data_IF_576447135195
#
_entry.id   IF_576447135195
#
_cell.length_a   1.000
_cell.length_b   1.000
_cell.length_c   1.000
_cell.angle_alpha   90.00
_cell.angle_beta   90.00
_cell.angle_gamma   90.00
#
_symmetry.space_group_name_H-M   'P 1'
#
loop_
_entity.id
_entity.type
_entity.pdbx_description
1 polymer ?
#
# COMPACT_ATOMS: atom_id res chain seq x y z
N UNK A 1 11.63 5.97 9.57
CA UNK A 1 12.09 5.00 8.89
C UNK A 1 11.33 3.61 7.98
N UNK A 2 11.73 3.64 6.83
CA UNK A 2 11.44 3.02 5.77
C UNK A 2 11.22 1.38 5.70
N UNK A 3 11.66 0.76 6.51
CA UNK A 3 12.19 0.17 7.02
C UNK A 3 11.33 -0.93 8.20
N UNK A 4 10.09 -0.90 7.72
CA UNK A 4 9.22 -2.06 8.37
C UNK A 4 8.70 -3.13 7.47
N UNK A 5 8.93 -3.93 7.51
CA UNK A 5 8.80 -5.41 6.21
C UNK A 5 7.17 -5.38 5.69
N UNK A 6 6.24 -5.02 6.46
CA UNK A 6 5.18 -4.71 5.90
C UNK A 6 4.66 -3.64 5.53
N UNK A 7 5.56 -2.69 5.42
CA UNK A 7 5.34 -1.39 4.13
C UNK A 7 5.82 -2.23 3.20
N UNK A 8 6.98 -2.90 3.14
CA UNK A 8 7.25 -2.92 1.93
C UNK A 8 6.71 -4.63 1.37
N UNK A 9 5.96 -5.08 2.27
CA UNK A 9 4.51 -6.40 1.37
C UNK A 9 3.68 -5.60 1.00
N UNK A 10 2.89 -4.49 1.91
CA UNK A 10 2.01 -3.61 1.16
C UNK A 10 2.57 -3.13 -0.39
N UNK A 11 4.01 -2.36 -0.77
CA UNK A 11 4.00 -1.76 -1.76
C UNK A 11 3.90 -2.94 -2.43
N UNK A 12 4.75 -3.91 -2.53
CA UNK A 12 5.14 -4.83 -3.43
C UNK A 12 3.22 -5.44 -3.67
N UNK A 13 2.46 -5.60 -2.58
CA UNK A 13 1.17 -6.10 -3.26
C UNK A 13 0.38 -4.87 -4.04
N UNK A 14 0.52 -3.77 -3.84
CA UNK A 14 0.23 -3.38 -4.23
C UNK A 14 0.58 -2.78 -6.16
N UNK A 15 1.62 -3.13 -5.95
CA UNK A 15 2.65 -3.22 -7.60
C UNK A 15 1.97 -4.16 -8.21
N UNK A 16 1.47 -5.38 -7.81
CA UNK A 16 0.90 -6.58 -8.40
C UNK A 16 -0.70 -5.53 -9.13
N UNK A 17 -1.40 -4.86 -8.57
CA UNK A 17 -2.44 -4.02 -8.92
C UNK A 17 -3.46 -3.55 -7.98
N UNK A 18 -4.52 -2.88 -7.82
CA UNK A 18 -5.49 -2.22 -7.22
C UNK A 18 -6.01 -3.12 -6.21
N UNK A 19 -6.01 -2.94 -4.85
CA UNK A 19 -6.95 -3.88 -3.63
C UNK A 19 -7.60 -3.21 -2.62
N UNK A 20 -8.52 -3.62 -2.47
CA UNK A 20 -9.35 -3.38 -1.23
C UNK A 20 -8.79 -2.84 0.33
N UNK A 21 -8.80 -2.09 1.11
CA UNK A 21 -8.33 -2.57 2.18
C UNK A 21 -8.72 -3.47 2.61
N UNK A 22 -9.93 -3.61 3.00
CA UNK A 22 -10.43 -4.66 3.67
C UNK A 22 -9.55 -6.32 3.14
N UNK A 23 -9.91 -6.57 2.24
CA UNK A 23 -8.59 -7.40 1.26
C UNK A 23 -7.46 -7.58 2.12
N UNK A 24 -6.36 -6.52 1.85
CA UNK A 24 -5.28 -6.62 1.89
C UNK A 24 -5.11 -6.70 3.63
N UNK A 25 -5.79 -6.06 4.39
CA UNK A 25 -5.56 -5.91 5.57
C UNK A 25 -5.57 -7.63 6.70
N UNK A 26 -6.29 -8.99 6.21
CA UNK A 26 -5.98 -9.86 6.32
C UNK A 26 -4.85 -10.91 5.85
N UNK A 27 -4.48 -10.33 4.30
CA UNK A 27 -4.12 -10.95 3.30
C UNK A 27 -2.11 -10.80 3.81
N UNK A 28 -1.86 -9.36 4.44
CA UNK A 28 -0.30 -9.30 5.17
C UNK A 28 -0.34 -9.44 7.24
N UNK A 29 -2.14 -9.93 7.39
CA UNK A 29 -2.07 -10.22 8.40
C UNK A 29 -2.06 -8.77 9.68
N UNK A 30 -2.50 -7.54 9.20
CA UNK A 30 -2.91 -6.55 9.80
C UNK A 30 -4.38 -6.54 9.98
N UNK A 31 -3.96 -5.73 11.54
CA UNK A 31 -5.62 -4.92 11.59
C UNK A 31 -5.93 -3.80 10.82
N UNK A 32 -7.33 -3.44 10.53
CA UNK A 32 -7.64 -2.25 9.57
C UNK A 32 -6.78 -1.01 9.71
N UNK A 33 -6.73 -0.99 11.35
CA UNK A 33 -6.72 0.31 12.04
C UNK A 33 -4.43 0.54 11.68
N UNK A 34 -4.17 -1.17 11.65
CA UNK A 34 -2.21 -0.92 11.63
C UNK A 34 -2.38 -0.95 9.92
N UNK A 35 -2.95 -0.93 8.89
CA UNK A 35 -3.20 -1.04 7.67
C UNK A 35 -3.03 0.56 7.58
N UNK A 36 -4.29 1.50 7.78
CA UNK A 36 -4.44 2.50 7.79
C UNK A 36 -3.23 3.87 8.25
N UNK A 37 -2.57 2.88 9.18
CA UNK A 37 -1.59 3.93 9.61
C UNK A 37 -0.71 3.19 8.83
N UNK A 38 -0.13 2.74 8.12
CA UNK A 38 0.90 2.57 7.64
C UNK A 38 0.37 2.84 6.01
N UNK A 39 -0.76 2.81 5.43
CA UNK A 39 -0.67 3.42 4.32
C UNK A 39 -1.35 5.30 4.44
N UNK A 40 -1.66 5.41 5.52
CA UNK A 40 -1.21 7.38 6.15
C UNK A 40 0.31 7.59 6.24
N UNK A 41 1.27 6.93 6.23
CA UNK A 41 2.76 6.83 6.26
C UNK A 41 2.89 6.81 4.36
N UNK A 42 2.73 5.92 3.82
CA UNK A 42 3.25 5.81 2.55
C UNK A 42 2.31 7.09 1.63
N UNK A 43 1.28 7.34 2.10
CA UNK A 43 1.04 8.35 1.69
C UNK A 43 1.44 9.45 1.26
N UNK A 44 1.50 10.05 2.93
CA UNK A 44 2.10 11.49 3.05
C UNK A 44 3.60 10.91 2.54
N UNK A 45 4.32 10.44 2.04
CA UNK A 45 5.65 9.92 1.46
C UNK A 45 5.85 10.19 -0.41
N UNK A 46 4.42 9.61 -0.68
CA UNK A 46 3.82 9.76 -2.14
C UNK A 46 4.22 8.96 -2.60
N UNK A 47 3.70 7.79 -1.96
CA UNK A 47 4.69 6.08 -2.41
C UNK A 47 2.84 5.65 -2.65
N UNK A 48 1.48 5.94 -2.31
CA UNK A 48 0.82 4.96 -2.56
C UNK A 48 -0.59 6.39 -2.68
N UNK A 49 -1.37 5.75 -3.24
CA UNK A 49 -2.94 7.04 -3.77
C UNK A 49 -3.66 6.04 -2.63
N UNK A 50 -5.03 6.63 -2.22
CA UNK A 50 -6.11 6.17 -1.34
C UNK A 50 -7.21 6.81 -1.64
N UNK A 51 -7.67 5.73 -2.96
CA UNK A 51 -8.99 6.24 -3.09
C UNK A 51 -9.93 5.98 -2.42
N UNK A 52 -11.38 6.33 -1.95
CA UNK A 52 -12.61 6.39 -1.63
C UNK A 52 -13.28 6.15 -2.56
N UNK A 53 -13.47 5.18 -3.01
CA UNK A 53 -15.22 5.16 -4.03
C UNK A 53 -16.24 4.52 -2.84
N UNK A 54 -17.09 5.23 -2.86
CA UNK A 54 -18.62 5.24 -2.05
C UNK A 54 -18.90 3.55 -1.20
N UNK A 55 -18.35 3.03 -1.27
CA UNK A 55 -18.62 1.27 -0.74
C UNK A 55 -17.18 0.99 -0.31
N UNK A 56 -16.02 1.18 -0.76
CA UNK A 56 -14.77 0.38 -1.10
C UNK A 56 -13.71 1.69 -1.08
N UNK A 57 -12.60 1.06 -0.19
CA UNK A 57 -11.11 1.90 0.12
C UNK A 57 -10.40 0.99 -1.04
N UNK A 58 -10.08 1.45 -2.53
CA UNK A 58 -8.92 1.20 -3.27
C UNK A 58 -7.74 1.76 -3.01
N UNK A 59 -6.86 1.09 -3.03
CA UNK A 59 -5.22 1.41 -2.87
C UNK A 59 -4.22 1.05 -4.23
N UNK A 60 -4.23 2.36 -4.64
CA UNK A 60 -2.80 1.75 -5.71
C UNK A 60 -1.35 2.77 -5.44
N UNK A 61 -0.47 1.68 -5.79
CA UNK A 61 1.27 2.01 -5.68
C UNK A 61 0.97 3.25 -7.37
N UNK A 62 1.77 4.48 -6.72
CA UNK A 62 1.90 5.25 -7.62
C UNK A 62 3.09 5.37 -8.39
N UNK A 63 4.11 4.28 -7.70
CA UNK A 63 5.37 3.88 -8.49
C UNK A 63 5.54 4.36 -10.22
N UNK A 64 5.64 5.09 -10.53
CA UNK A 64 6.37 5.05 -11.89
C UNK A 64 6.60 3.45 -12.40
N UNK A 65 6.20 3.47 -13.86
CA UNK A 65 6.48 1.83 -14.46
C UNK A 65 7.63 1.80 -14.85
N UNK A 66 8.70 2.71 -14.59
CA UNK A 66 9.97 2.76 -15.12
C UNK A 66 10.79 3.36 -13.96
N UNK A 67 11.48 2.78 -12.78
CA UNK A 67 12.57 3.25 -12.32
C UNK A 67 12.99 2.07 -11.95
N UNK A 68 14.31 2.02 -12.44
CA UNK A 68 15.59 1.17 -12.07
C UNK A 68 16.21 0.60 -10.90
N UNK A 69 14.99 1.15 -9.83
CA UNK A 69 15.79 1.47 -8.42
C UNK A 69 15.08 -0.14 -7.51
N UNK A 70 14.27 -0.71 -8.38
CA UNK A 70 13.58 -1.90 -7.36
C UNK A 70 13.72 -3.63 -7.97
N UNK A 71 15.07 -3.96 -7.81
CA UNK A 71 15.81 -4.99 -7.78
C UNK A 71 16.59 -5.47 -6.50
N UNK A 72 15.95 -6.93 -5.78
CA UNK A 72 16.68 -7.09 -4.78
C UNK A 72 18.12 -7.55 -4.63
#
# INVERSE_FOLDING_TARGET
MLGSSKRLQICVLLSRGECDVNSLAPEIGLSQSALSQHLGRLHRAGLVSVRKQAQFISINAIMPPSSRFWRP
#
